data_IF_022726633473
#
_entry.id   IF_022726633473
#
_cell.length_a   1.000
_cell.length_b   1.000
_cell.length_c   1.000
_cell.angle_alpha   90.00
_cell.angle_beta   90.00
_cell.angle_gamma   90.00
#
_symmetry.space_group_name_H-M   'P 1'
#
loop_
_entity.id
_entity.type
_entity.pdbx_description
1 polymer ?
#
# COMPACT_ATOMS: atom_id res chain seq x y z
N UNK A 1 -46.73 11.75 36.30
CA UNK A 1 -45.73 12.35 35.98
C UNK A 1 -44.43 11.22 35.62
N UNK A 2 -44.60 10.70 36.35
CA UNK A 2 -43.25 9.90 35.75
C UNK A 2 -42.95 9.10 34.48
N UNK A 3 -43.76 8.22 33.75
CA UNK A 3 -44.36 7.53 32.59
C UNK A 3 -43.72 9.02 31.87
N UNK A 4 -44.08 9.83 31.68
CA UNK A 4 -43.32 10.98 30.42
C UNK A 4 -42.20 11.26 30.90
N UNK A 5 -41.09 10.96 32.27
CA UNK A 5 -40.16 11.43 32.04
C UNK A 5 -39.34 10.18 31.64
N UNK A 6 -39.87 8.68 31.29
CA UNK A 6 -39.87 7.43 31.10
C UNK A 6 -39.59 7.53 29.47
N UNK A 7 -40.20 7.96 28.87
CA UNK A 7 -40.37 7.87 27.48
C UNK A 7 -39.09 9.10 26.81
N UNK A 8 -39.40 10.12 27.35
CA UNK A 8 -38.32 11.04 27.38
C UNK A 8 -36.87 10.74 27.24
N UNK A 9 -36.73 9.76 28.46
CA UNK A 9 -35.13 9.33 28.63
C UNK A 9 -34.78 8.17 27.67
N UNK A 10 -35.99 7.61 27.87
CA UNK A 10 -35.62 6.58 26.48
C UNK A 10 -35.48 7.06 24.81
N UNK A 11 -36.06 7.89 24.67
CA UNK A 11 -35.39 8.99 23.22
C UNK A 11 -34.58 9.62 23.02
N UNK A 12 -33.94 9.74 24.27
CA UNK A 12 -32.87 10.90 24.56
C UNK A 12 -31.48 9.73 23.84
N UNK A 13 -31.85 8.85 24.78
CA UNK A 13 -30.62 7.45 24.55
C UNK A 13 -30.81 6.84 23.31
N UNK A 14 -31.70 6.58 22.29
CA UNK A 14 -32.06 6.18 21.27
C UNK A 14 -31.54 7.15 20.43
N UNK A 15 -31.38 8.80 20.62
CA UNK A 15 -30.80 9.26 19.34
C UNK A 15 -29.38 9.74 19.48
N UNK A 16 -29.09 9.62 21.31
CA UNK A 16 -27.57 9.61 21.70
C UNK A 16 -26.85 8.06 20.74
N UNK A 17 -27.17 6.89 20.85
CA UNK A 17 -26.74 5.79 20.38
C UNK A 17 -26.83 6.25 18.65
N UNK A 18 -27.96 6.82 18.09
CA UNK A 18 -28.52 7.14 16.83
C UNK A 18 -26.78 8.03 16.37
N UNK A 19 -26.52 9.46 17.23
CA UNK A 19 -25.46 10.10 17.02
C UNK A 19 -23.99 9.41 16.81
N UNK A 20 -24.03 8.29 18.09
CA UNK A 20 -22.61 7.34 18.56
C UNK A 20 -22.56 6.82 16.98
N UNK A 21 -23.40 6.02 16.65
CA UNK A 21 -23.16 5.09 15.45
C UNK A 21 -23.38 5.72 14.06
N UNK A 22 -23.65 7.04 14.10
CA UNK A 22 -23.36 8.10 12.73
C UNK A 22 -21.64 8.54 12.60
N UNK A 23 -21.49 8.80 13.90
CA UNK A 23 -19.87 9.25 14.05
C UNK A 23 -18.74 7.97 13.61
N UNK A 24 -19.12 6.82 13.37
CA UNK A 24 -18.23 5.83 12.67
C UNK A 24 -18.03 5.97 11.26
N UNK A 25 -18.71 6.83 10.62
CA UNK A 25 -18.39 7.09 9.19
C UNK A 25 -16.83 7.77 9.39
N UNK A 26 -15.66 6.71 9.53
CA UNK A 26 -14.61 6.66 9.69
C UNK A 26 -14.12 7.04 8.08
N UNK A 27 -13.82 9.02 8.08
CA UNK A 27 -13.09 9.10 6.50
C UNK A 27 -11.57 8.00 6.98
N UNK A 28 -12.08 6.66 5.57
CA UNK A 28 -11.04 6.28 5.65
C UNK A 28 -9.62 7.44 5.19
N UNK A 29 -9.04 7.61 6.05
CA UNK A 29 -7.66 8.50 5.52
C UNK A 29 -6.86 7.52 4.95
N UNK A 30 -6.16 8.06 3.52
CA UNK A 30 -5.13 7.21 2.91
C UNK A 30 -3.88 7.33 3.46
N UNK A 31 -3.35 5.82 4.19
CA UNK A 31 -2.25 5.51 4.64
C UNK A 31 -1.02 5.02 3.50
N UNK A 32 0.03 5.18 3.61
CA UNK A 32 0.96 4.39 2.42
C UNK A 32 2.14 3.89 3.89
N UNK A 33 1.96 2.59 3.67
CA UNK A 33 2.91 1.08 4.29
C UNK A 33 4.07 0.35 3.84
N UNK A 34 4.95 0.71 4.48
CA UNK A 34 6.03 -0.12 3.78
C UNK A 34 6.63 -1.09 4.55
N UNK A 35 6.37 -1.14 5.64
CA UNK A 35 6.98 -2.43 6.95
C UNK A 35 6.72 -3.69 6.39
N UNK A 36 7.07 -4.34 5.04
CA UNK A 36 7.56 -5.25 4.91
C UNK A 36 8.38 -5.71 4.24
N UNK A 37 8.73 -6.68 3.92
CA UNK A 37 9.87 -7.64 3.03
C UNK A 37 9.75 -6.77 1.76
N UNK A 38 11.30 -6.33 1.38
CA UNK A 38 11.38 -5.67 0.63
C UNK A 38 10.40 -3.87 -0.09
N UNK A 39 9.52 -3.96 1.21
CA UNK A 39 9.14 -2.55 1.31
C UNK A 39 9.90 -1.07 1.24
N UNK A 40 9.54 -0.55 0.34
CA UNK A 40 10.46 1.17 0.60
C UNK A 40 9.57 2.11 0.31
N UNK A 41 9.64 3.21 0.90
CA UNK A 41 9.34 4.61 0.36
C UNK A 41 7.68 4.98 1.43
N UNK A 42 8.12 6.47 1.62
CA UNK A 42 6.85 6.95 2.73
C UNK A 42 5.78 8.25 1.44
N UNK A 43 4.80 8.19 2.55
CA UNK A 43 4.15 9.31 2.11
C UNK A 43 4.45 10.48 1.94
N UNK A 44 4.94 11.66 1.29
CA UNK A 44 4.89 12.59 1.61
C UNK A 44 3.90 13.45 1.50
N UNK A 45 2.66 13.00 0.67
CA UNK A 45 1.66 13.41 0.69
C UNK A 45 0.20 12.75 0.51
N UNK A 46 -0.94 13.27 0.88
CA UNK A 46 -2.17 12.61 0.57
C UNK A 46 -3.57 13.05 0.16
N UNK A 47 -4.29 12.86 -0.81
CA UNK A 47 -5.70 13.97 -0.73
C UNK A 47 -6.61 12.62 -0.43
N UNK A 48 -7.48 12.08 -0.26
CA UNK A 48 -8.34 11.69 0.37
C UNK A 48 -9.40 11.59 -0.34
N UNK A 49 -9.94 12.88 -0.73
CA UNK A 49 -10.87 13.44 -1.50
C UNK A 49 -10.63 12.94 -3.09
N UNK A 50 -9.52 13.09 -3.55
CA UNK A 50 -9.15 12.88 -5.35
C UNK A 50 -8.72 11.74 -4.98
N UNK A 51 -8.30 11.05 -4.28
CA UNK A 51 -7.46 9.80 -4.07
C UNK A 51 -6.16 10.37 -4.83
N UNK A 52 -5.34 11.30 -4.42
CA UNK A 52 -4.17 11.75 -4.90
C UNK A 52 -2.65 11.34 -3.60
N UNK A 53 -1.69 10.49 -4.35
CA UNK A 53 -0.85 10.09 -3.18
C UNK A 53 0.63 10.56 -3.74
N UNK A 54 0.89 10.98 -2.87
CA UNK A 54 2.53 10.90 -3.56
C UNK A 54 3.85 10.57 -2.55
N UNK A 55 4.72 9.69 -3.06
CA UNK A 55 5.37 8.80 -2.31
C UNK A 55 6.69 9.16 -2.62
N UNK A 56 7.48 9.03 -1.62
CA UNK A 56 9.51 9.29 -1.82
C UNK A 56 10.04 8.20 -1.35
N UNK A 57 10.98 7.57 -2.18
CA UNK A 57 11.74 6.65 -2.29
C UNK A 57 12.88 7.00 -1.64
N UNK A 58 13.19 5.95 -0.24
CA UNK A 58 14.10 6.29 1.00
C UNK A 58 15.62 6.05 0.43
N UNK A 59 16.53 6.02 0.49
CA UNK A 59 17.82 5.44 0.71
C UNK A 59 17.92 4.41 1.76
N UNK A 60 17.99 2.76 1.50
CA UNK A 60 18.38 1.79 2.78
C UNK A 60 19.50 1.25 2.57
N UNK A 61 20.06 0.80 3.90
CA UNK A 61 21.05 -0.07 3.61
C UNK A 61 22.19 0.27 2.83
N UNK A 62 22.86 1.13 3.32
CA UNK A 62 24.54 1.65 2.17
C UNK A 62 23.94 2.28 0.79
N UNK A 63 22.50 2.22 0.46
CA UNK A 63 21.88 3.03 -0.83
C UNK A 63 23.26 4.36 -1.20
N UNK A 64 23.23 4.25 -2.04
CA UNK A 64 23.89 5.83 -2.96
C UNK A 64 22.65 6.44 -3.60
N UNK A 65 21.60 5.74 -4.31
CA UNK A 65 20.33 6.48 -5.10
C UNK A 65 19.14 5.50 -4.66
N UNK A 66 18.06 6.52 -4.70
CA UNK A 66 16.95 6.23 -3.46
C UNK A 66 15.93 5.26 -5.04
N UNK A 67 16.26 4.44 -5.73
CA UNK A 67 15.59 4.17 -7.12
C UNK A 67 14.19 3.30 -6.48
N UNK A 68 14.09 2.41 -5.69
CA UNK A 68 13.27 1.12 -4.99
C UNK A 68 12.37 2.02 -4.27
N UNK A 69 10.96 1.93 -4.97
CA UNK A 69 10.12 1.57 -3.69
C UNK A 69 8.88 0.19 -4.19
N UNK A 70 8.00 0.05 -3.33
CA UNK A 70 7.50 -0.72 -2.90
C UNK A 70 6.44 -0.56 -1.35
N UNK A 71 5.16 -0.44 -1.60
CA UNK A 71 4.46 0.35 -0.88
C UNK A 71 3.20 -0.21 -0.73
N UNK A 72 2.68 0.04 0.33
CA UNK A 72 0.72 -0.81 0.06
C UNK A 72 -0.06 0.46 0.67
N UNK A 73 -0.53 0.96 -0.86
CA UNK A 73 -1.80 2.36 -0.17
C UNK A 73 -3.16 1.73 0.17
N UNK A 74 -3.35 2.06 1.14
CA UNK A 74 -4.66 1.91 1.95
C UNK A 74 -6.02 3.03 2.01
N UNK A 75 -7.16 2.91 2.24
CA UNK A 75 -8.00 4.14 2.75
C UNK A 75 -8.36 4.61 1.25
N UNK A 76 -8.06 3.85 -0.04
CA UNK A 76 -8.52 4.34 -1.20
C UNK A 76 -10.36 4.78 -1.63
N UNK A 77 -10.71 5.50 -1.85
CA UNK A 77 -11.99 5.52 -2.32
C UNK A 77 -11.91 4.52 -3.99
N UNK A 78 -13.07 3.44 -3.76
CA UNK A 78 -12.44 2.72 -5.20
C UNK A 78 -13.31 3.36 -6.36
N UNK A 79 -14.51 4.32 -6.24
CA UNK A 79 -15.11 4.63 -7.26
C UNK A 79 -14.30 5.93 -7.90
N UNK A 80 -13.33 6.21 -7.84
CA UNK A 80 -12.05 7.22 -8.12
C UNK A 80 -10.89 6.33 -8.56
N UNK A 81 -10.09 6.90 -9.80
CA UNK A 81 -8.51 5.84 -9.66
C UNK A 81 -8.12 6.81 -8.67
N UNK A 82 -6.70 6.36 -8.56
CA UNK A 82 -5.54 6.64 -7.77
C UNK A 82 -4.82 7.61 -8.50
N UNK A 83 -4.28 8.94 -8.19
CA UNK A 83 -3.50 9.56 -8.94
C UNK A 83 -2.14 9.39 -7.95
N UNK A 84 -1.10 8.87 -8.77
CA UNK A 84 0.05 8.40 -8.46
C UNK A 84 1.39 9.80 -8.89
N UNK A 85 2.09 10.27 -7.27
CA UNK A 85 3.28 11.00 -7.92
C UNK A 85 4.49 10.29 -7.15
N UNK A 86 5.60 9.52 -8.20
CA UNK A 86 6.77 9.64 -7.48
C UNK A 86 7.82 10.32 -7.23
N UNK A 87 8.82 10.72 -6.31
CA UNK A 87 9.74 11.41 -6.23
C UNK A 87 10.78 9.66 -5.86
N UNK A 88 11.65 9.53 -6.95
CA UNK A 88 13.12 8.67 -6.63
C UNK A 88 13.93 8.80 -7.72
N UNK A 89 15.01 8.90 -7.68
CA UNK A 89 16.28 8.92 -8.51
C UNK A 89 15.91 8.56 -10.10
N UNK A 90 15.57 7.55 -10.07
CA UNK A 90 14.50 7.08 -11.44
C UNK A 90 13.40 6.36 -11.29
N UNK A 91 11.81 6.94 -11.25
CA UNK A 91 10.78 6.10 -11.75
C UNK A 91 10.58 5.57 -13.05
N UNK A 92 11.36 5.78 -14.44
CA UNK A 92 10.61 5.37 -15.04
C UNK A 92 9.78 5.98 -15.93
N UNK A 93 9.05 5.13 -17.11
CA UNK A 93 7.73 5.76 -17.53
C UNK A 93 6.45 4.75 -17.17
N UNK A 94 7.61 3.57 -16.47
CA UNK A 94 6.52 2.79 -16.08
C UNK A 94 6.79 2.19 -14.93
N UNK A 95 4.83 1.88 -13.83
CA UNK A 95 5.12 1.11 -12.73
C UNK A 95 4.52 -0.02 -12.96
N UNK A 96 4.43 -0.84 -11.55
CA UNK A 96 3.44 -2.07 -11.45
C UNK A 96 2.12 -1.77 -10.03
N UNK A 97 1.44 -2.28 -10.15
CA UNK A 97 0.60 -2.10 -8.98
C UNK A 97 0.15 -3.86 -9.03
N UNK A 98 -0.68 -3.68 -7.55
CA UNK A 98 -1.42 -5.01 -7.34
C UNK A 98 -2.33 -5.33 -6.50
N UNK A 99 -3.77 -5.85 -6.16
CA UNK A 99 -4.48 -5.82 -5.29
C UNK A 99 -4.36 -6.78 -4.35
N UNK A 100 -3.14 -8.23 -4.78
CA UNK A 100 -3.73 -9.54 -3.66
C UNK A 100 -2.20 -9.39 -3.47
N UNK A 101 -1.38 -8.48 -4.06
CA UNK A 101 0.34 -8.77 -3.92
C UNK A 101 1.09 -9.82 -4.73
N UNK A 102 0.00 -10.43 -5.29
CA UNK A 102 0.56 -11.88 -6.23
C UNK A 102 0.44 -11.28 -8.05
N UNK A 103 -0.61 -10.72 -8.33
CA UNK A 103 -0.76 -10.94 -9.74
C UNK A 103 -0.86 -9.31 -9.44
N UNK A 104 -0.02 -8.75 -10.83
CA UNK A 104 1.11 -8.06 -11.23
C UNK A 104 0.40 -7.08 -12.30
N UNK A 105 0.03 -5.97 -12.33
CA UNK A 105 -0.54 -5.23 -13.38
C UNK A 105 0.55 -4.07 -13.69
N UNK A 106 0.44 -3.46 -15.03
CA UNK A 106 1.39 -2.13 -15.41
C UNK A 106 0.69 -1.26 -15.69
N UNK A 107 1.04 -0.16 -15.49
CA UNK A 107 0.81 1.08 -15.74
C UNK A 107 2.44 2.11 -16.04
N UNK A 108 1.20 3.08 -16.86
CA UNK A 108 2.35 3.82 -17.50
C UNK A 108 2.34 5.85 -16.97
N UNK A 109 2.79 6.16 -17.12
CA UNK A 109 2.87 7.83 -17.02
C UNK A 109 1.62 7.85 -17.91
N UNK A 110 0.68 8.94 -16.87
CA UNK A 110 -0.48 9.72 -18.02
C UNK A 110 -0.35 10.75 -18.27
N UNK A 111 0.56 11.61 -17.28
CA UNK A 111 0.84 13.05 -17.73
C UNK A 111 2.74 12.91 -17.39
N UNK A 112 3.28 14.17 -17.70
CA UNK A 112 4.48 14.39 -17.14
C UNK A 112 5.32 13.40 -15.96
N UNK A 113 4.54 13.46 -14.57
CA UNK A 113 4.81 13.42 -13.61
C UNK A 113 4.08 12.31 -12.87
N UNK A 114 2.63 11.82 -13.32
CA UNK A 114 1.93 11.31 -13.16
C UNK A 114 1.59 9.60 -13.00
N UNK A 115 1.42 8.69 -12.26
CA UNK A 115 0.24 7.72 -12.83
C UNK A 115 -0.86 7.46 -12.16
N UNK A 116 -1.93 7.31 -13.31
CA UNK A 116 -3.91 6.94 -13.13
C UNK A 116 -3.57 5.33 -12.87
N UNK A 117 -3.91 4.84 -11.70
CA UNK A 117 -4.13 3.61 -11.39
C UNK A 117 -5.57 3.37 -11.08
N UNK A 118 -6.25 2.35 -12.02
CA UNK A 118 -7.57 2.34 -11.77
C UNK A 118 -8.66 1.71 -10.88
N UNK A 119 -8.74 1.84 -9.69
CA UNK A 119 -9.10 1.13 -8.20
C UNK A 119 -10.07 0.11 -8.18
N UNK A 120 -10.04 -0.74 -8.26
CA UNK A 120 -10.50 -2.31 -7.70
C UNK A 120 -11.14 -2.67 -6.43
N UNK A 121 -9.65 -1.91 -5.56
CA UNK A 121 -9.98 -2.21 -4.09
C UNK A 121 -10.40 -0.80 -2.96
N UNK A 122 -10.33 -1.32 -2.03
CA UNK A 122 -9.69 0.55 -1.24
C UNK A 122 -8.41 0.42 -0.46
N UNK A 123 -7.24 -0.88 -1.20
CA UNK A 123 -6.08 -0.89 -1.00
C UNK A 123 -5.78 -1.56 -2.47
N UNK A 124 -3.99 -1.09 -2.64
CA UNK A 124 -3.04 -1.57 -3.51
C UNK A 124 -1.86 -1.41 -3.49
N UNK A 125 -1.18 -2.65 -3.86
CA UNK A 125 0.37 -2.38 -3.83
C UNK A 125 0.74 -1.82 -5.40
N UNK A 126 2.15 -1.43 -4.92
CA UNK A 126 2.34 -0.87 -5.96
C UNK A 126 3.91 -0.23 -6.03
N UNK A 127 5.16 -0.53 -6.72
CA UNK A 127 6.04 -0.82 -7.03
C UNK A 127 6.88 -0.70 -8.13
N UNK A 128 7.87 0.26 -8.14
CA UNK A 128 8.96 0.24 -9.21
C UNK A 128 8.80 -0.73 -10.91
N UNK A 129 9.50 -1.94 -9.99
CA UNK A 129 8.89 -3.13 -10.89
C UNK A 129 8.27 -4.35 -10.38
N UNK A 130 8.00 -5.78 -10.68
CA UNK A 130 7.56 -6.79 -10.28
C UNK A 130 8.51 -7.11 -8.86
N UNK A 131 8.10 -7.27 -7.90
CA UNK A 131 8.79 -7.53 -6.25
C UNK A 131 9.36 -8.83 -6.66
N UNK A 132 10.61 -8.60 -6.21
CA UNK A 132 11.34 -10.50 -5.79
C UNK A 132 11.90 -9.91 -4.26
N UNK A 133 11.29 -10.75 -3.51
CA UNK A 133 11.62 -10.59 -2.47
C UNK A 133 12.49 -11.75 -1.73
N UNK A 134 13.39 -11.78 -0.62
CA UNK A 134 14.18 -12.89 0.39
C UNK A 134 13.39 -14.33 -0.03
N UNK A 135 12.27 -14.29 0.42
CA UNK A 135 11.39 -15.09 0.36
C UNK A 135 11.17 -15.73 -0.85
N UNK A 136 11.19 -14.82 -1.34
CA UNK A 136 11.00 -15.47 -3.10
C UNK A 136 12.08 -16.18 -3.59
N UNK A 137 13.31 -15.72 -3.05
CA UNK A 137 14.84 -16.22 -3.20
C UNK A 137 14.77 -17.84 -2.93
N UNK A 138 14.14 -17.44 -1.26
CA UNK A 138 14.72 -19.03 -0.58
C UNK A 138 13.53 -19.97 -1.08
N UNK A 139 12.26 -19.46 -1.32
CA UNK A 139 11.09 -20.48 -2.18
C UNK A 139 12.55 -21.07 -3.74
N UNK A 140 12.47 -20.56 -4.40
CA UNK A 140 13.45 -20.55 -5.70
C UNK A 140 14.46 -21.62 -5.21
N UNK A 141 15.35 -21.49 -4.72
CA UNK A 141 16.14 -21.90 -3.50
C UNK A 141 16.24 -23.04 -3.10
N UNK A 142 15.02 -23.87 -2.41
CA UNK A 142 14.43 -24.76 -1.81
C UNK A 142 14.25 -25.68 -3.13
N UNK A 143 13.45 -25.18 -3.76
CA UNK A 143 12.57 -25.97 -5.08
C UNK A 143 13.43 -26.48 -6.53
N UNK A 144 14.76 -26.03 -6.73
CA UNK A 144 15.60 -26.29 -7.24
C UNK A 144 16.41 -27.20 -6.29
N UNK A 145 16.90 -27.48 -4.87
CA UNK A 145 17.65 -27.98 -3.98
C UNK A 145 17.16 -29.49 -4.26
N UNK A 146 15.96 -30.03 -4.71
CA UNK A 146 15.41 -30.97 -4.48
C UNK A 146 15.52 -31.96 -5.81
N UNK A 147 16.18 -30.61 -6.71
CA UNK A 147 17.04 -31.93 -8.23
C UNK A 147 18.29 -32.63 -7.67
N UNK A 148 17.87 -33.89 -8.36
CA UNK A 148 19.16 -34.62 -8.22
C UNK A 148 20.28 -33.94 -8.65
N UNK A 149 20.69 -33.37 -9.77
CA UNK A 149 21.19 -33.05 -10.11
C UNK A 149 21.78 -31.23 -9.56
N UNK A 150 21.42 -30.56 -9.17
CA UNK A 150 21.73 -29.73 -8.10
C UNK A 150 22.58 -29.55 -6.98
N UNK A 151 23.40 -28.67 -6.77
CA UNK A 151 23.86 -28.92 -5.34
C UNK A 151 24.19 -27.51 -4.96
N UNK A 152 23.10 -27.00 -4.11
CA UNK A 152 23.23 -25.54 -3.35
C UNK A 152 24.53 -24.88 -1.90
N UNK A 153 25.05 -23.98 -2.37
CA UNK A 153 26.12 -23.87 -1.09
C UNK A 153 25.96 -22.94 -0.84
N UNK A 154 26.34 -21.85 0.50
CA UNK A 154 26.30 -20.36 0.63
C UNK A 154 27.86 -20.15 0.61
N UNK A 155 28.21 -18.83 -0.02
CA UNK A 155 29.06 -18.34 -0.62
C UNK A 155 29.73 -17.54 0.68
N UNK A 156 28.93 -16.69 1.56
CA UNK A 156 28.83 -16.02 2.34
C UNK A 156 28.03 -15.01 3.10
N UNK A 157 27.86 -14.09 4.13
CA UNK A 157 27.08 -13.62 4.77
C UNK A 157 26.70 -12.24 4.50
N UNK A 158 25.73 -11.91 4.08
CA UNK A 158 25.82 -10.32 3.83
C UNK A 158 25.79 -9.61 5.62
N UNK A 159 26.19 -8.21 4.76
CA UNK A 159 26.39 -7.47 6.07
C UNK A 159 24.57 -7.04 6.01
N UNK A 160 24.54 -6.65 8.29
CA UNK A 160 23.26 -6.29 8.52
C UNK A 160 23.09 -4.33 8.18
#
# INVERSE_FOLDING_TARGET
MEMKRCIRLKSAITFLIFILSSTSLLFAQITVNSNFEGGNGIAAFTDTDENEVHIVSELKGGDTKNISYYVEISGLNPALPLTLEVSAHWSGPTIVYSYDNINWEKTTLTNLNNFTIPLQSSSVYVAHSYPYTYSNMITDVSNISDLSYVTVSDLAISEE
#
